data_IF_942949306965
#
_entry.id   IF_942949306965
#
_cell.length_a   1.000
_cell.length_b   1.000
_cell.length_c   1.000
_cell.angle_alpha   90.00
_cell.angle_beta   90.00
_cell.angle_gamma   90.00
#
_symmetry.space_group_name_H-M   'P 1'
#
loop_
_entity.id
_entity.type
_entity.pdbx_description
1 polymer ?
#
# COMPACT_ATOMS: atom_id res chain seq x y z
N UNK A 1 -1.15 -11.94 -20.22
CA UNK A 1 -1.03 -11.85 -18.64
C UNK A 1 0.22 -10.64 -19.12
N UNK A 2 -0.97 -9.78 -18.22
CA UNK A 2 -0.15 -8.67 -18.29
C UNK A 2 1.05 -8.46 -16.59
N UNK A 3 2.23 -8.29 -17.23
CA UNK A 3 3.38 -8.39 -16.51
C UNK A 3 3.61 -7.15 -15.95
N UNK A 4 3.79 -6.84 -14.54
CA UNK A 4 4.08 -5.59 -14.17
C UNK A 4 5.50 -5.36 -14.65
N UNK A 5 5.44 -4.25 -14.65
CA UNK A 5 7.12 -3.70 -16.03
C UNK A 5 7.14 -2.29 -14.65
N UNK A 6 8.21 -2.37 -14.08
CA UNK A 6 9.00 -1.44 -12.95
C UNK A 6 9.29 -0.41 -14.23
N UNK A 7 9.21 0.98 -14.39
CA UNK A 7 9.98 2.10 -14.43
C UNK A 7 10.90 3.05 -13.83
N UNK A 8 11.89 3.00 -13.74
CA UNK A 8 12.83 3.71 -12.66
C UNK A 8 14.22 4.27 -13.54
N UNK A 9 14.50 5.64 -12.92
CA UNK A 9 15.77 6.15 -13.77
C UNK A 9 16.88 5.44 -12.77
N UNK A 10 16.42 5.27 -11.79
CA UNK A 10 17.56 4.49 -10.77
C UNK A 10 17.18 3.15 -10.77
N UNK A 11 18.76 2.36 -9.94
CA UNK A 11 18.80 0.82 -9.89
C UNK A 11 19.05 0.47 -8.41
N UNK A 12 18.42 -0.48 -7.88
CA UNK A 12 18.55 -0.77 -6.78
C UNK A 12 19.83 -0.46 -5.56
N UNK A 13 19.76 0.50 -5.12
CA UNK A 13 21.40 0.53 -4.19
C UNK A 13 21.51 0.44 -2.52
N UNK A 14 22.71 0.42 -1.82
CA UNK A 14 22.75 0.08 -0.66
C UNK A 14 21.81 -1.49 0.12
N UNK A 15 21.40 -1.25 0.76
CA UNK A 15 21.08 -2.84 1.06
C UNK A 15 19.46 -3.22 0.39
N UNK A 16 18.72 -2.56 -0.43
CA UNK A 16 17.85 -2.90 -1.25
C UNK A 16 18.17 -4.51 -2.17
N UNK A 17 19.33 -4.27 -2.59
CA UNK A 17 19.30 -5.41 -3.72
C UNK A 17 19.55 -6.93 -2.64
N UNK A 18 19.69 -6.68 -1.65
CA UNK A 18 19.85 -8.06 -0.72
C UNK A 18 18.27 -7.95 -0.04
N UNK A 19 18.33 -7.26 0.11
CA UNK A 19 16.39 -7.06 0.92
C UNK A 19 15.74 -8.02 -0.01
N UNK A 20 15.85 -7.17 -1.48
CA UNK A 20 14.80 -7.43 -2.43
C UNK A 20 15.19 -9.00 -2.64
N UNK A 21 16.01 -9.41 -2.98
CA UNK A 21 16.66 -11.03 -3.31
C UNK A 21 16.02 -11.74 -1.73
N UNK A 22 16.22 -11.81 -0.68
CA UNK A 22 15.24 -12.13 0.34
C UNK A 22 14.19 -12.32 0.27
N UNK A 23 13.20 -11.50 0.16
CA UNK A 23 12.01 -11.43 0.27
C UNK A 23 11.61 -11.91 -0.71
N UNK A 24 11.89 -12.16 -2.04
CA UNK A 24 11.39 -12.57 -3.32
C UNK A 24 11.70 -14.22 -3.42
N UNK A 25 13.02 -14.61 -2.84
CA UNK A 25 13.23 -15.83 -2.20
C UNK A 25 12.40 -16.41 -1.21
N UNK A 26 11.74 -15.79 0.02
CA UNK A 26 11.21 -16.41 1.04
C UNK A 26 9.53 -16.87 0.38
N UNK A 27 9.09 -15.72 -0.30
CA UNK A 27 7.65 -15.62 -0.85
C UNK A 27 7.63 -16.67 -2.07
N UNK A 28 8.70 -16.78 -2.76
CA UNK A 28 8.84 -18.34 -3.43
C UNK A 28 9.09 -19.04 -3.08
N UNK A 29 9.39 -19.55 -2.09
CA UNK A 29 9.37 -20.48 -0.98
C UNK A 29 7.83 -20.66 -0.14
N UNK A 30 6.93 -20.35 -0.51
CA UNK A 30 5.74 -20.42 0.57
C UNK A 30 5.54 -19.96 1.61
N UNK A 31 7.10 -19.02 2.33
CA UNK A 31 6.76 -18.51 3.44
C UNK A 31 5.92 -17.49 3.73
N UNK A 32 4.87 -17.44 4.57
CA UNK A 32 3.80 -16.71 4.48
C UNK A 32 3.88 -15.05 4.83
N UNK A 33 4.90 -15.19 5.92
CA UNK A 33 5.20 -13.90 6.88
C UNK A 33 6.51 -13.73 6.57
N UNK A 34 6.90 -12.20 6.34
CA UNK A 34 8.16 -11.36 6.06
C UNK A 34 8.06 -10.17 6.81
N UNK A 35 9.28 -9.78 7.36
CA UNK A 35 9.00 -8.50 8.08
C UNK A 35 10.40 -7.74 7.33
N UNK A 36 9.82 -6.89 6.47
CA UNK A 36 10.98 -5.73 5.76
C UNK A 36 11.62 -5.34 6.34
N UNK A 37 12.38 -4.63 7.10
CA UNK A 37 12.75 -3.64 8.94
C UNK A 37 13.91 -2.65 8.21
N UNK A 38 13.36 -1.77 7.41
CA UNK A 38 14.16 -0.98 6.70
C UNK A 38 13.92 0.83 7.35
N UNK A 39 14.93 1.28 7.56
CA UNK A 39 15.24 2.83 8.41
C UNK A 39 14.69 3.98 7.34
N UNK A 40 13.79 4.70 7.88
CA UNK A 40 13.21 6.03 6.93
C UNK A 40 14.14 6.78 6.00
N UNK A 41 13.81 6.85 5.11
CA UNK A 41 14.89 6.92 3.90
C UNK A 41 15.21 6.23 2.86
N UNK A 42 15.31 4.75 3.48
CA UNK A 42 15.73 3.78 2.49
C UNK A 42 15.37 3.13 1.75
N UNK A 43 14.06 3.83 1.07
CA UNK A 43 13.60 3.22 -0.50
C UNK A 43 12.75 2.15 0.42
N UNK A 44 11.79 2.10 0.98
CA UNK A 44 11.40 1.36 1.28
C UNK A 44 9.79 0.73 0.29
N UNK A 45 9.62 1.89 -0.71
CA UNK A 45 8.17 1.53 -1.93
C UNK A 45 9.06 0.76 -2.51
N UNK A 46 9.95 1.60 -3.38
CA UNK A 46 11.21 1.47 -4.19
C UNK A 46 11.15 -0.39 -4.49
N UNK A 47 12.01 -0.50 -3.20
CA UNK A 47 12.29 -2.24 -2.73
C UNK A 47 11.22 -2.65 -2.97
N UNK A 48 9.88 -2.49 -2.26
CA UNK A 48 8.36 -3.13 -2.35
C UNK A 48 8.18 -3.50 -4.11
N UNK A 49 8.20 -2.29 -4.67
CA UNK A 49 8.01 -1.79 -6.36
C UNK A 49 8.87 -3.12 -7.22
N UNK A 50 10.09 -3.23 -6.73
CA UNK A 50 10.90 -4.30 -7.21
C UNK A 50 10.51 -6.15 -6.94
N UNK A 51 10.01 -5.99 -5.82
CA UNK A 51 9.55 -7.57 -5.36
C UNK A 51 8.31 -7.73 -5.93
N UNK A 52 7.35 -6.83 -5.74
CA UNK A 52 5.93 -7.00 -6.65
C UNK A 52 6.01 -7.34 -8.15
N UNK A 53 7.54 -6.61 -8.85
CA UNK A 53 7.51 -7.15 -10.55
C UNK A 53 8.30 -8.59 -10.36
N UNK A 54 9.21 -8.63 -9.42
CA UNK A 54 10.04 -10.46 -9.32
C UNK A 54 9.31 -11.16 -9.28
N UNK A 55 8.32 -11.26 -8.29
CA UNK A 55 6.87 -12.18 -8.10
C UNK A 55 5.77 -11.87 -8.98
N UNK A 56 5.64 -10.88 -9.72
CA UNK A 56 4.59 -10.67 -10.50
C UNK A 56 3.04 -11.30 -10.03
N UNK A 57 2.29 -10.82 -9.00
CA UNK A 57 1.46 -11.33 -8.74
C UNK A 57 0.71 -9.98 -7.86
N UNK A 58 -0.56 -10.22 -8.63
CA UNK A 58 -1.35 -9.02 -8.25
C UNK A 58 -1.15 -9.03 -6.60
N UNK A 59 -0.97 -7.38 -5.75
CA UNK A 59 -0.91 -7.36 -4.43
C UNK A 59 -1.61 -6.05 -3.78
N UNK A 60 -1.89 -6.33 -2.88
CA UNK A 60 -2.76 -5.59 -1.90
C UNK A 60 -1.77 -4.17 -1.22
N UNK A 61 -1.70 -3.46 -0.78
CA UNK A 61 -0.52 -2.29 0.10
C UNK A 61 -1.60 -1.43 0.75
N UNK A 62 -1.28 -2.19 2.30
CA UNK A 62 -2.30 -1.49 2.98
C UNK A 62 -1.96 -0.25 4.04
N UNK A 63 -2.40 1.08 4.06
CA UNK A 63 -2.12 1.75 4.87
C UNK A 63 -3.18 2.37 5.96
N UNK A 64 -2.24 2.73 7.19
CA UNK A 64 -2.95 3.11 8.31
C UNK A 64 -3.69 4.62 8.48
N UNK A 65 -3.68 5.31 7.38
CA UNK A 65 -4.21 5.98 6.85
C UNK A 65 -4.33 7.13 5.56
N UNK A 66 -5.29 7.62 5.01
CA UNK A 66 -5.65 8.54 3.89
C UNK A 66 -4.41 9.25 3.02
N UNK A 67 -3.49 9.64 4.20
CA UNK A 67 -2.64 10.84 3.67
C UNK A 67 -1.23 9.92 2.69
N UNK A 68 -0.50 8.69 4.11
CA UNK A 68 0.15 7.79 3.08
C UNK A 68 -0.53 6.97 2.47
N UNK A 69 -1.86 6.73 2.34
CA UNK A 69 -1.96 5.78 1.07
C UNK A 69 -2.18 6.53 -0.17
N UNK A 70 -2.65 8.06 -0.30
CA UNK A 70 -2.46 8.63 -1.01
C UNK A 70 -0.90 8.66 -2.00
N UNK A 71 0.20 9.28 -0.82
CA UNK A 71 1.45 9.47 -1.12
C UNK A 71 2.06 8.35 -1.72
N UNK A 72 1.45 6.34 -0.98
CA UNK A 72 2.00 5.28 -1.82
C UNK A 72 1.07 5.46 -3.17
N UNK A 73 0.09 5.61 -3.31
CA UNK A 73 -0.51 5.30 -4.62
C UNK A 73 -0.26 6.20 -5.68
N UNK A 74 0.59 7.49 -5.62
CA UNK A 74 1.17 8.47 -6.24
C UNK A 74 2.64 7.89 -6.70
N UNK A 75 3.43 6.99 -5.53
CA UNK A 75 4.89 6.42 -5.87
C UNK A 75 4.87 5.24 -6.55
N UNK A 76 4.16 4.60 -6.80
CA UNK A 76 3.30 3.11 -7.27
C UNK A 76 2.69 3.63 -8.76
N UNK A 77 2.10 4.69 -8.76
CA UNK A 77 1.62 5.21 -10.20
C UNK A 77 3.45 5.66 -11.13
N UNK A 78 4.25 5.94 -10.58
CA UNK A 78 5.13 6.57 -11.05
C UNK A 78 5.95 5.19 -11.68
N UNK A 79 5.89 4.36 -10.47
CA UNK A 79 7.11 2.89 -10.52
C UNK A 79 5.95 1.96 -11.97
N UNK A 80 4.75 2.02 -11.93
CA UNK A 80 4.46 1.23 -13.19
C UNK A 80 3.43 2.20 -13.25
N UNK A 81 4.02 2.72 -14.41
CA UNK A 81 2.97 3.78 -15.43
C UNK A 81 2.19 2.96 -16.55
N UNK A 82 2.82 1.41 -16.81
CA UNK A 82 1.87 0.66 -17.70
C UNK A 82 0.83 -0.47 -17.33
N UNK A 83 1.05 -0.51 -16.06
CA UNK A 83 -0.31 -1.20 -15.22
C UNK A 83 -1.11 -0.50 -14.70
N UNK A 84 -2.39 -1.59 -13.85
CA UNK A 84 -3.59 -1.16 -13.20
C UNK A 84 -2.72 -1.27 -12.09
N UNK A 85 -2.34 0.33 -11.37
CA UNK A 85 -2.21 0.85 -10.12
C UNK A 85 -3.56 1.43 -9.51
N UNK A 86 -4.39 1.06 -8.65
CA UNK A 86 -5.46 1.43 -8.25
C UNK A 86 -5.73 2.15 -6.57
N UNK A 87 -6.65 2.84 -6.14
CA UNK A 87 -6.96 3.41 -5.27
C UNK A 87 -8.29 3.36 -4.71
N UNK A 88 -8.12 2.65 -2.96
CA UNK A 88 -9.07 2.09 -2.55
C UNK A 88 -9.49 2.41 -1.33
N UNK A 89 -10.06 3.45 -0.40
CA UNK A 89 -10.46 4.15 0.22
C UNK A 89 -11.96 4.65 0.66
N UNK A 90 -12.41 4.52 2.02
CA UNK A 90 -13.37 5.69 1.96
C UNK A 90 -13.83 6.66 1.14
N UNK A 91 -15.10 7.09 0.34
CA UNK A 91 -15.48 7.86 -0.12
C UNK A 91 -16.04 8.75 0.70
N UNK A 92 -16.18 8.64 1.71
CA UNK A 92 -17.43 9.40 2.74
C UNK A 92 -16.02 10.58 3.02
N UNK A 93 -16.27 12.06 3.19
CA UNK A 93 -15.56 12.67 3.66
C UNK A 93 -16.37 13.38 5.04
N UNK A 94 -16.81 13.06 5.40
CA UNK A 94 -17.50 13.12 6.75
C UNK A 94 -18.36 11.56 7.05
N UNK A 95 -18.25 11.11 8.18
CA UNK A 95 -18.73 9.95 8.27
C UNK A 95 -19.57 9.73 9.76
N UNK A 96 -21.10 10.05 10.28
CA UNK A 96 -21.31 9.95 11.55
C UNK A 96 -21.86 8.54 11.85
N UNK A 97 -21.59 7.59 12.33
CA UNK A 97 -22.31 6.09 11.95
C UNK A 97 -23.56 6.11 13.15
N UNK A 98 -24.77 5.50 12.86
CA UNK A 98 -25.89 5.65 14.06
C UNK A 98 -25.35 4.81 15.36
N UNK A 99 -25.76 5.63 16.59
CA UNK A 99 -25.10 5.35 17.72
C UNK A 99 -26.23 5.60 18.69
N UNK A 100 -26.56 5.42 19.74
CA UNK A 100 -27.05 5.64 21.02
C UNK A 100 -26.17 5.60 22.32
N UNK A 101 -26.53 6.64 22.86
CA UNK A 101 -25.65 7.03 24.05
C UNK A 101 -26.73 7.10 25.24
N UNK A 102 -26.62 6.00 26.21
CA UNK A 102 -27.22 5.54 27.36
C UNK A 102 -27.27 6.80 28.17
N UNK A 103 -25.89 7.31 28.84
CA UNK A 103 -26.06 8.05 29.74
C UNK A 103 -26.85 9.58 29.72
N UNK A 104 -27.21 9.55 28.13
CA UNK A 104 -27.82 10.81 28.11
C UNK A 104 -29.05 11.06 27.32
N UNK A 105 -29.43 9.42 27.24
CA UNK A 105 -31.02 9.05 26.63
C UNK A 105 -30.54 9.65 25.08
N UNK A 106 -29.35 9.46 24.44
CA UNK A 106 -29.97 10.41 23.41
C UNK A 106 -29.62 9.35 22.10
N UNK A 107 -30.42 9.48 21.19
CA UNK A 107 -29.94 8.93 19.64
C UNK A 107 -29.38 9.53 18.94
N UNK A 108 -28.12 8.81 18.36
CA UNK A 108 -27.59 9.70 17.19
C UNK A 108 -27.90 9.63 15.79
N UNK A 109 -28.37 9.46 14.84
CA UNK A 109 -28.76 9.34 13.40
C UNK A 109 -27.71 9.31 12.74
N UNK A 110 -27.43 8.05 11.83
CA UNK A 110 -26.70 8.76 10.66
C UNK A 110 -26.39 9.44 10.12
N UNK A 111 -24.92 10.37 9.45
CA UNK A 111 -24.80 11.14 8.78
C UNK A 111 -24.20 11.03 8.14
N UNK A 112 -23.62 11.83 6.86
CA UNK A 112 -22.47 11.41 5.96
C UNK A 112 -22.86 12.54 4.47
N UNK A 113 -21.29 12.78 4.15
CA UNK A 113 -21.39 13.47 3.28
C UNK A 113 -20.36 13.03 2.17
N UNK A 114 -20.35 13.74 1.16
CA UNK A 114 -19.35 13.23 0.26
C UNK A 114 -19.53 14.61 -0.73
N UNK A 115 -18.08 15.18 -1.14
CA UNK A 115 -17.85 16.04 -2.19
C UNK A 115 -18.47 15.72 -3.82
#
# INVERSE_FOLDING_TARGET
MNQFKLVSTYNPQGDQPQAIKELVSGLRKNQNFHTLLGVTGSGKTFTMANVIEALNKPTLIISHNKTLAAQLYGEFKGFFPDNAVEYFVSYYDYYQPEAYIPSTDTYIEKDSSVN
#
